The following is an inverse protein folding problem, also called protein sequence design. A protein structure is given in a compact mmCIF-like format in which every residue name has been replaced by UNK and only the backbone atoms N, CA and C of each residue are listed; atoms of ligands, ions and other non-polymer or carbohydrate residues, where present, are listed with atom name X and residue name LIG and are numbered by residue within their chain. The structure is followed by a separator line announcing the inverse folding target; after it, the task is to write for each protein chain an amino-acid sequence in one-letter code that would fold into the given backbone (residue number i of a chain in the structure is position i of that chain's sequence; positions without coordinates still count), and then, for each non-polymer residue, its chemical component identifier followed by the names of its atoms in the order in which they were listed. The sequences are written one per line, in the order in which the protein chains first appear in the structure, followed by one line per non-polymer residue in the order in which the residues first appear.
data_IF_051393259756
#
_entry.id   IF_051393259756
#
_cell.length_a   1.000
_cell.length_b   1.000
_cell.length_c   1.000
_cell.angle_alpha   90.00
_cell.angle_beta   90.00
_cell.angle_gamma   90.00
#
_symmetry.space_group_name_H-M   'P 1'
#
loop_
_entity.id
_entity.type
_entity.pdbx_description
1 polymer ?
#
# COMPACT_ATOMS: atom_id res chain seq x y z
N UNK A 1 -56.86 -26.14 4.22
CA UNK A 1 -56.18 -26.47 3.43
C UNK A 1 -54.77 -25.16 3.52
N UNK A 2 -53.41 -25.93 3.44
CA UNK A 2 -52.52 -25.39 3.56
C UNK A 2 -51.84 -24.23 2.73
N UNK A 3 -51.15 -23.04 3.13
CA UNK A 3 -50.26 -22.30 2.67
C UNK A 3 -49.24 -21.85 3.64
N UNK A 4 -48.40 -22.11 3.87
CA UNK A 4 -47.17 -21.94 4.57
C UNK A 4 -46.47 -20.66 3.41
N UNK A 5 -46.30 -19.74 4.08
CA UNK A 5 -44.93 -18.53 3.42
C UNK A 5 -43.96 -18.88 4.64
N UNK A 6 -42.81 -19.71 4.21
CA UNK A 6 -41.72 -19.77 4.84
C UNK A 6 -40.63 -18.66 3.56
N UNK A 7 -40.44 -17.61 3.85
CA UNK A 7 -39.83 -16.09 3.49
C UNK A 7 -38.65 -17.06 4.03
N UNK A 8 -37.49 -17.63 3.09
CA UNK A 8 -35.98 -17.56 3.53
C UNK A 8 -35.31 -16.20 3.62
N UNK A 9 -35.02 -16.22 4.50
CA UNK A 9 -33.94 -14.66 4.77
C UNK A 9 -32.26 -15.44 4.27
N UNK A 10 -31.87 -15.34 3.58
CA UNK A 10 -30.87 -16.05 2.99
C UNK A 10 -29.90 -14.96 2.12
N UNK A 11 -28.98 -13.84 2.44
CA UNK A 11 -28.57 -13.31 2.20
C UNK A 11 -27.74 -12.01 2.31
N UNK A 12 -27.33 -12.44 3.86
CA UNK A 12 -26.46 -11.45 4.54
C UNK A 12 -24.93 -12.27 4.74
N UNK A 13 -24.37 -12.40 3.17
CA UNK A 13 -23.57 -12.82 3.12
C UNK A 13 -22.00 -11.52 2.99
N UNK A 14 -21.69 -11.61 4.00
CA UNK A 14 -20.24 -11.20 4.78
C UNK A 14 -19.64 -10.34 3.85
N UNK A 15 -19.32 -9.20 4.53
CA UNK A 15 -18.26 -8.07 3.65
C UNK A 15 -16.99 -7.98 4.57
N UNK A 16 -16.34 -9.10 3.32
CA UNK A 16 -15.19 -9.61 3.96
C UNK A 16 -14.25 -8.30 3.33
N UNK A 17 -13.68 -7.45 4.47
CA UNK A 17 -12.35 -7.16 4.67
C UNK A 17 -11.07 -7.03 3.51
N UNK A 18 -11.93 -6.08 2.39
CA UNK A 18 -10.52 -6.12 1.16
C UNK A 18 -10.13 -5.03 1.46
N UNK A 19 -9.40 -4.61 2.88
CA UNK A 19 -8.71 -3.70 3.41
C UNK A 19 -7.17 -3.81 2.55
N UNK A 20 -6.90 -2.97 1.24
CA UNK A 20 -5.56 -3.05 0.80
C UNK A 20 -4.51 -2.63 2.08
N UNK A 21 -3.11 -2.71 2.14
CA UNK A 21 -1.94 -3.49 3.01
C UNK A 21 -2.91 -3.55 4.54
N UNK A 22 -2.50 -4.64 4.91
CA UNK A 22 -2.87 -4.82 7.03
C UNK A 22 -2.19 -3.57 7.11
N UNK A 23 -2.70 -2.87 7.91
CA UNK A 23 -2.51 -1.59 8.16
C UNK A 23 -0.96 -1.19 8.76
N UNK A 24 -0.28 -2.44 9.56
CA UNK A 24 1.13 -2.71 9.64
C UNK A 24 2.15 -2.13 8.71
N UNK A 25 1.79 -2.58 7.23
CA UNK A 25 2.58 -2.38 6.50
C UNK A 25 2.56 -0.81 5.77
N UNK A 26 1.65 -0.20 5.78
CA UNK A 26 1.68 0.82 5.34
C UNK A 26 2.03 2.05 6.27
N UNK A 27 1.72 1.78 7.52
CA UNK A 27 2.42 2.50 8.88
C UNK A 27 4.05 2.26 8.53
N UNK A 28 4.87 1.32 7.95
CA UNK A 28 6.00 1.01 8.60
C UNK A 28 6.80 1.23 7.24
N UNK A 29 6.20 1.47 5.69
CA UNK A 29 6.60 2.29 4.63
C UNK A 29 6.89 3.48 4.79
N UNK A 30 5.28 3.92 5.53
CA UNK A 30 5.28 5.55 5.17
C UNK A 30 6.43 6.43 6.70
N UNK A 31 6.52 5.47 7.61
CA UNK A 31 7.61 5.65 8.90
C UNK A 31 8.67 6.00 7.69
N UNK A 32 9.13 4.92 7.35
CA UNK A 32 10.61 4.63 6.85
C UNK A 32 10.81 5.54 5.89
N UNK A 33 9.90 5.96 5.04
CA UNK A 33 9.67 6.99 3.63
C UNK A 33 9.86 8.07 3.76
N UNK A 34 10.03 8.64 5.52
CA UNK A 34 10.95 9.70 5.80
C UNK A 34 11.96 10.17 6.04
N UNK A 35 12.92 8.80 6.21
CA UNK A 35 14.15 8.78 6.16
C UNK A 35 15.08 8.87 5.01
N UNK A 36 14.51 8.86 3.54
CA UNK A 36 14.83 8.88 2.53
C UNK A 36 15.12 10.04 1.93
N UNK A 37 14.29 11.22 2.58
CA UNK A 37 14.07 12.47 2.54
C UNK A 37 15.54 13.77 2.83
N UNK A 38 15.57 14.91 2.08
CA UNK A 38 16.80 15.65 2.29
C UNK A 38 16.96 16.49 3.10
N UNK A 39 17.95 17.05 3.52
CA UNK A 39 18.13 17.91 4.49
C UNK A 39 17.09 19.25 4.95
N UNK A 40 16.61 19.41 3.53
CA UNK A 40 15.69 20.52 3.48
C UNK A 40 14.11 20.25 4.17
N UNK A 41 13.62 19.06 3.95
CA UNK A 41 12.85 18.30 4.25
C UNK A 41 12.80 17.30 5.51
N UNK A 42 13.64 16.98 5.58
CA UNK A 42 13.92 15.94 7.02
C UNK A 42 13.67 16.64 8.25
N UNK A 43 13.70 17.72 8.41
CA UNK A 43 13.15 18.43 9.92
C UNK A 43 11.80 17.79 10.03
N UNK A 44 11.16 18.90 9.31
CA UNK A 44 9.47 18.80 9.25
C UNK A 44 8.78 17.61 9.30
N UNK A 45 9.40 16.83 8.28
CA UNK A 45 8.71 15.07 8.32
C UNK A 45 8.82 14.29 9.47
N UNK A 46 10.19 14.95 9.91
CA UNK A 46 10.68 13.85 11.39
C UNK A 46 9.75 14.06 12.42
N UNK A 47 9.65 15.77 12.83
CA UNK A 47 8.71 16.55 13.49
C UNK A 47 7.17 15.79 13.60
N UNK A 48 7.00 15.25 12.71
CA UNK A 48 5.85 15.01 12.28
C UNK A 48 5.16 13.75 11.77
N UNK A 49 6.43 12.75 11.81
CA UNK A 49 6.53 11.11 11.48
C UNK A 49 5.55 10.21 11.92
N UNK A 50 4.67 11.01 13.56
CA UNK A 50 3.84 9.95 13.90
C UNK A 50 2.61 10.01 13.18
N UNK A 51 2.55 11.30 12.85
CA UNK A 51 1.20 11.57 12.27
C UNK A 51 1.14 10.86 10.86
N UNK A 52 2.44 10.77 10.36
CA UNK A 52 2.53 10.94 8.61
C UNK A 52 2.64 8.46 9.14
N UNK A 53 2.63 7.99 9.86
CA UNK A 53 2.94 7.22 10.28
C UNK A 53 1.10 6.67 10.60
N UNK A 54 0.54 7.30 11.88
CA UNK A 54 -0.86 6.89 12.07
C UNK A 54 -1.94 6.91 10.88
N UNK A 55 -1.94 7.97 10.15
CA UNK A 55 -2.48 8.60 9.17
C UNK A 55 -2.24 7.43 7.89
N UNK A 56 -1.19 6.89 7.70
CA UNK A 56 -0.83 6.07 6.61
C UNK A 56 -2.05 4.70 5.53
N UNK A 57 -3.32 4.84 7.10
CA UNK A 57 -4.38 4.12 6.57
C UNK A 57 -5.59 4.83 6.25
N UNK A 58 -5.68 5.67 6.49
CA UNK A 58 -6.90 7.25 6.25
C UNK A 58 -7.61 6.51 5.60
N UNK A 59 -6.81 6.35 4.08
CA UNK A 59 -7.69 6.27 3.03
C UNK A 59 -8.37 4.88 2.82
N UNK A 60 -8.22 3.78 3.43
CA UNK A 60 -8.87 2.69 4.02
C UNK A 60 -10.46 2.73 4.53
N UNK A 61 -9.49 3.96 6.03
CA UNK A 61 -10.69 4.00 6.71
C UNK A 61 -11.59 5.37 6.02
N UNK A 62 -11.34 5.63 4.81
CA UNK A 62 -12.33 6.31 4.21
C UNK A 62 -13.72 5.54 3.46
N UNK A 63 -12.90 4.61 2.95
CA UNK A 63 -14.29 3.57 2.23
C UNK A 63 -15.47 3.37 3.03
N UNK A 64 -15.59 3.38 4.27
CA UNK A 64 -16.42 3.09 5.51
C UNK A 64 -17.45 3.97 5.26
N UNK A 65 -17.25 5.52 4.55
CA UNK A 65 -18.06 6.75 4.53
C UNK A 65 -17.76 7.25 3.15
N UNK A 66 -17.42 6.94 2.41
CA UNK A 66 -16.97 7.39 0.87
C UNK A 66 -16.65 6.54 -0.16
N UNK A 67 -18.04 6.27 -0.60
CA UNK A 67 -17.94 5.05 -1.56
C UNK A 67 -17.14 5.06 -2.92
N UNK A 68 -16.96 6.27 -2.88
CA UNK A 68 -15.91 6.74 -4.19
C UNK A 68 -14.34 6.57 -3.93
N UNK A 69 -14.11 5.89 -2.95
CA UNK A 69 -12.57 5.71 -2.22
C UNK A 69 -12.11 4.89 -2.60
N UNK A 70 -13.20 3.81 -2.77
CA UNK A 70 -12.93 1.75 -2.88
C UNK A 70 -12.05 2.08 -4.39
N UNK A 71 -12.14 2.85 -5.66
CA UNK A 71 -11.47 2.23 -6.84
C UNK A 71 -10.12 3.20 -6.77
N UNK A 72 -10.09 4.08 -5.88
CA UNK A 72 -8.71 4.88 -5.81
C UNK A 72 -7.29 3.82 -4.97
N UNK A 73 -7.88 2.74 -4.65
CA UNK A 73 -6.58 1.76 -3.98
C UNK A 73 -6.21 0.66 -4.87
N UNK A 74 -6.90 0.54 -6.18
CA UNK A 74 -6.53 -0.58 -7.17
C UNK A 74 -6.38 -0.11 -8.66
N UNK A 75 -5.91 -1.01 -9.47
CA UNK A 75 -6.40 -1.00 -10.90
C UNK A 75 -6.67 -2.20 -11.53
N UNK A 76 -7.38 -3.10 -11.74
CA UNK A 76 -7.64 -4.38 -12.07
C UNK A 76 -7.28 -4.47 -13.82
N UNK A 77 -5.64 -4.72 -14.02
CA UNK A 77 -5.46 -4.26 -15.18
C UNK A 77 -5.43 -5.34 -16.05
N UNK A 78 -5.55 -6.78 -15.90
CA UNK A 78 -6.52 -7.63 -16.70
C UNK A 78 -7.50 -7.50 -17.01
N UNK A 79 -8.80 -6.07 -16.76
CA UNK A 79 -9.65 -6.48 -17.26
C UNK A 79 -9.56 -5.73 -18.80
N UNK A 80 -8.20 -5.07 -19.45
CA UNK A 80 -8.21 -4.23 -20.62
C UNK A 80 -7.72 -5.16 -21.18
N UNK A 81 -7.67 -5.97 -20.93
CA UNK A 81 -6.62 -7.71 -22.19
C UNK A 81 -5.39 -8.02 -21.43
N UNK A 82 -4.49 -8.90 -22.18
CA UNK A 82 -3.29 -9.55 -22.08
C UNK A 82 -2.51 -8.79 -22.13
N UNK A 83 -2.11 -7.41 -22.50
CA UNK A 83 -0.98 -6.52 -22.72
C UNK A 83 -1.31 -4.77 -21.97
N UNK A 84 -2.39 -4.75 -20.78
CA UNK A 84 -3.38 -3.70 -20.93
C UNK A 84 -2.40 -2.79 -20.80
N UNK A 85 -1.10 -2.47 -19.88
CA UNK A 85 -0.09 -1.07 -19.68
C UNK A 85 0.59 -1.04 -21.18
N UNK A 86 0.17 -1.87 -22.59
CA UNK A 86 0.66 -1.41 -23.96
C UNK A 86 -0.92 -0.85 -24.73
N UNK A 87 -1.49 -1.10 -23.96
CA UNK A 87 -3.29 -0.14 -24.90
C UNK A 87 -3.96 0.52 -23.90
N UNK A 88 -3.60 0.59 -22.61
CA UNK A 88 -4.34 1.74 -21.79
C UNK A 88 -3.60 3.00 -22.10
N UNK A 89 -4.30 4.14 -22.62
CA UNK A 89 -3.90 5.27 -22.24
C UNK A 89 -3.66 5.98 -20.54
N UNK A 90 -2.15 6.70 -20.93
CA UNK A 90 -2.23 6.91 -19.39
C UNK A 90 -3.17 8.61 -18.84
N UNK A 91 -3.17 9.09 -19.98
CA UNK A 91 -3.96 10.42 -19.44
C UNK A 91 -5.30 9.99 -19.42
N UNK A 92 -6.05 10.62 -18.44
CA UNK A 92 -7.50 10.43 -17.69
C UNK A 92 -8.09 10.84 -19.14
N UNK A 93 -8.57 11.71 -19.66
CA UNK A 93 -9.48 12.18 -20.85
C UNK A 93 -9.13 11.14 -21.95
N UNK A 94 -8.32 10.69 -22.39
CA UNK A 94 -7.82 9.60 -23.15
C UNK A 94 -8.34 7.91 -22.82
N UNK A 95 -7.98 7.47 -21.91
CA UNK A 95 -8.72 6.90 -21.14
C UNK A 95 -9.93 6.56 -21.19
N UNK A 96 -10.25 7.51 -20.56
CA UNK A 96 -11.94 7.77 -20.00
C UNK A 96 -12.51 8.16 -21.58
N UNK A 97 -12.36 8.56 -22.66
CA UNK A 97 -12.74 8.26 -24.37
C UNK A 97 -12.89 6.76 -24.76
N UNK A 98 -11.78 6.02 -24.58
CA UNK A 98 -11.95 4.66 -24.64
C UNK A 98 -12.25 3.78 -23.87
N UNK A 99 -12.36 3.70 -22.58
CA UNK A 99 -13.27 2.62 -21.62
C UNK A 99 -14.32 3.15 -21.27
N UNK A 100 -14.59 4.65 -21.23
CA UNK A 100 -15.83 5.28 -20.61
C UNK A 100 -14.94 5.42 -18.72
N UNK A 101 -15.45 6.67 -18.36
CA UNK A 101 -15.25 7.12 -16.76
C UNK A 101 -15.93 5.99 -15.77
N UNK A 102 -16.91 5.29 -16.20
CA UNK A 102 -17.78 4.47 -15.05
C UNK A 102 -17.01 3.39 -15.41
N UNK A 103 -16.78 2.85 -16.34
CA UNK A 103 -15.50 1.47 -16.07
C UNK A 103 -14.21 1.86 -15.61
N UNK A 104 -13.42 2.72 -15.76
CA UNK A 104 -12.50 2.97 -14.98
C UNK A 104 -12.31 3.08 -13.51
N UNK A 105 -13.50 3.59 -12.92
CA UNK A 105 -13.99 3.56 -11.63
C UNK A 105 -14.23 2.18 -11.08
N UNK A 106 -15.15 1.56 -12.37
CA UNK A 106 -15.37 0.42 -11.74
C UNK A 106 -14.07 -0.56 -11.39
N UNK A 107 -13.04 -0.51 -12.35
CA UNK A 107 -11.90 -1.28 -12.29
C UNK A 107 -10.87 -0.94 -12.49
N UNK A 108 -11.04 0.37 -10.82
CA UNK A 108 -9.82 1.08 -9.98
C UNK A 108 -8.98 2.12 -10.55
N UNK A 109 -8.72 3.27 -10.43
CA UNK A 109 -7.72 4.76 -10.36
C UNK A 109 -6.86 4.60 -9.79
N UNK A 110 -6.30 3.25 -9.53
CA UNK A 110 -4.71 4.05 -8.42
C UNK A 110 -3.47 4.65 -9.33
N UNK A 111 -3.70 4.67 -10.59
CA UNK A 111 -2.21 5.45 -10.88
C UNK A 111 -2.57 7.13 -11.20
N UNK A 112 -3.99 7.21 -11.48
CA UNK A 112 -4.69 8.86 -11.60
C UNK A 112 -4.64 9.29 -10.52
N UNK A 113 -5.17 8.57 -9.17
CA UNK A 113 -5.25 8.56 -7.91
C UNK A 113 -3.80 9.38 -7.28
N UNK A 114 -2.62 8.63 -7.49
CA UNK A 114 -1.50 9.12 -7.03
C UNK A 114 -0.95 10.27 -7.79
N UNK A 115 -1.32 10.43 -8.93
CA UNK A 115 -1.02 11.51 -9.99
C UNK A 115 -2.00 12.80 -9.16
N UNK A 116 -2.92 12.51 -9.07
CA UNK A 116 -4.41 14.26 -8.17
C UNK A 116 -3.51 14.72 -7.07
N UNK A 117 -3.65 13.64 -6.17
CA UNK A 117 -2.87 13.59 -5.19
C UNK A 117 -1.27 14.14 -4.99
N UNK A 118 -0.28 14.10 -5.94
CA UNK A 118 0.94 14.67 -6.26
C UNK A 118 0.98 15.93 -6.47
N UNK A 119 0.05 16.15 -7.53
CA UNK A 119 -0.33 18.10 -7.64
C UNK A 119 -0.93 18.18 -6.49
N UNK A 120 -2.45 17.84 -5.66
CA UNK A 120 -2.23 18.79 -4.74
C UNK A 120 -1.50 18.95 -3.55
N UNK A 121 -0.33 17.69 -3.22
CA UNK A 121 0.79 17.76 -2.02
C UNK A 121 1.72 19.09 -2.78
N UNK A 122 1.46 19.47 -4.39
CA UNK A 122 2.59 20.55 -4.81
C UNK A 122 1.87 21.55 -4.34
N UNK A 123 0.40 21.73 -4.82
CA UNK A 123 -0.46 22.89 -3.87
C UNK A 123 -0.74 22.89 -2.68
N UNK A 124 -0.39 22.45 -1.87
CA UNK A 124 -0.51 22.16 -0.22
C UNK A 124 1.07 23.43 0.16
N UNK A 125 2.17 22.66 -0.49
CA UNK A 125 4.03 22.98 -0.69
C UNK A 125 3.59 24.67 -0.96
N UNK A 126 2.63 24.98 -1.82
CA UNK A 126 2.88 26.28 -2.48
C UNK A 126 2.02 27.32 -1.58
N UNK A 127 1.27 26.57 -0.63
CA UNK A 127 0.09 27.55 0.30
C UNK A 127 0.67 27.36 1.31
N UNK A 128 1.72 27.07 1.75
CA UNK A 128 2.12 26.62 2.99
C UNK A 128 1.70 26.34 4.19
N UNK A 129 0.31 24.91 3.81
CA UNK A 129 -0.55 24.81 4.41
C UNK A 129 -0.58 23.12 5.45
N UNK A 130 0.54 23.22 6.38
CA UNK A 130 1.16 22.64 7.48
C UNK A 130 -0.23 21.20 7.31
N UNK A 131 -0.92 21.13 7.61
CA UNK A 131 -2.28 20.14 7.91
C UNK A 131 -2.43 19.85 6.42
N UNK A 132 -2.99 20.21 5.22
CA UNK A 132 -3.18 19.33 4.01
C UNK A 132 -1.47 19.03 3.27
N UNK A 133 -0.17 19.30 3.71
CA UNK A 133 0.84 18.72 3.27
C UNK A 133 0.91 17.35 3.80
N UNK A 134 0.51 17.35 5.33
CA UNK A 134 1.00 15.77 6.37
C UNK A 134 -0.43 15.06 6.06
N UNK A 135 -1.60 15.29 5.34
CA UNK A 135 -2.91 15.00 5.17
C UNK A 135 -2.60 14.36 3.83
N UNK A 136 -2.30 15.01 2.46
CA UNK A 136 -1.91 14.46 1.84
C UNK A 136 -0.83 13.93 1.65
N UNK A 137 0.35 13.87 1.86
CA UNK A 137 1.79 13.50 2.33
C UNK A 137 1.31 11.57 2.85
N UNK A 138 0.37 11.59 3.98
CA UNK A 138 0.10 9.99 3.96
C UNK A 138 -0.61 9.57 3.03
N UNK A 139 -2.03 9.99 2.39
CA UNK A 139 -2.93 9.64 1.43
C UNK A 139 -1.96 9.09 0.27
N UNK A 140 -1.07 9.81 0.01
CA UNK A 140 -0.40 9.84 -1.62
C UNK A 140 0.69 8.69 -1.15
N UNK A 141 1.23 8.64 0.11
CA UNK A 141 2.24 7.40 0.29
C UNK A 141 1.07 5.91 0.82
N UNK A 142 0.26 5.80 0.82
CA UNK A 142 -1.09 5.11 0.75
C UNK A 142 -1.35 4.58 -0.54
N UNK A 143 -1.98 5.25 -1.64
CA UNK A 143 -1.88 4.41 -2.57
C UNK A 143 -0.23 4.57 -3.36
N UNK A 144 0.85 4.92 -3.46
CA UNK A 144 1.75 4.12 -3.80
C UNK A 144 1.86 2.92 -3.39
N UNK A 145 1.87 2.73 -1.91
CA UNK A 145 1.89 1.38 -1.58
C UNK A 145 0.87 0.30 -1.98
N UNK A 146 -0.53 0.61 -2.41
CA UNK A 146 -0.89 -0.28 -3.00
C UNK A 146 -0.62 -0.53 -4.12
N UNK A 147 -0.27 0.79 -5.08
CA UNK A 147 0.34 0.34 -6.33
C UNK A 147 1.55 -0.60 -6.41
N UNK A 148 2.00 -1.13 -5.12
CA UNK A 148 3.26 -2.38 -4.84
C UNK A 148 2.80 -3.62 -5.12
N UNK A 149 1.18 -3.47 -4.25
CA UNK A 149 1.24 -4.58 -3.87
C UNK A 149 0.23 -5.51 -5.82
N UNK A 150 1.27 -6.41 -6.36
CA UNK A 150 0.83 -7.44 -7.26
C UNK A 150 -0.65 -7.71 -7.58
N UNK A 151 -1.45 -7.79 -6.20
CA UNK A 151 -2.52 -8.64 -5.83
C UNK A 151 -3.55 -7.26 -5.94
N UNK A 152 -3.49 -6.00 -6.18
CA UNK A 152 -3.80 -4.93 -6.02
C UNK A 152 -4.36 -4.93 -8.02
N UNK A 153 -3.35 -5.29 -8.77
CA UNK A 153 -3.39 -5.04 -10.01
C UNK A 153 -4.24 -5.83 -11.27
N UNK A 154 -4.73 -6.38 -10.36
CA UNK A 154 -5.79 -7.63 -10.82
C UNK A 154 -7.29 -8.11 -10.53
N UNK A 155 -8.04 -8.36 -11.13
CA UNK A 155 -9.44 -8.79 -11.20
C UNK A 155 -9.21 -9.85 -10.08
N UNK A 156 -8.38 -10.86 -10.19
CA UNK A 156 -7.62 -12.27 -9.07
C UNK A 156 -7.30 -12.05 -7.85
N UNK A 157 -7.65 -10.59 -7.44
CA UNK A 157 -7.13 -10.04 -6.20
C UNK A 157 -7.33 -10.84 -5.22
N UNK A 158 -7.92 -11.55 -4.75
CA UNK A 158 -7.72 -12.25 -3.82
C UNK A 158 -7.97 -14.14 -4.27
N UNK A 159 -7.74 -14.93 -5.34
CA UNK A 159 -7.74 -15.86 -5.51
C UNK A 159 -8.62 -16.56 -6.06
N UNK A 160 -10.06 -15.72 -5.95
CA UNK A 160 -11.27 -16.44 -6.48
C UNK A 160 -11.61 -16.83 -7.51
N UNK A 161 -10.82 -15.85 -8.90
CA UNK A 161 -11.12 -16.93 -9.65
C UNK A 161 -10.31 -18.36 -10.09
N UNK A 162 -9.17 -18.28 -9.35
CA UNK A 162 -8.44 -19.97 -9.96
C UNK A 162 -8.13 -20.72 -8.49
N UNK A 163 -9.47 -20.42 -7.66
CA UNK A 163 -9.85 -21.22 -6.23
C UNK A 163 -8.53 -20.80 -5.44
N UNK A 164 -7.95 -19.86 -4.70
CA UNK A 164 -6.92 -19.28 -3.91
C UNK A 164 -7.18 -18.42 -3.14
N UNK A 165 -8.70 -18.62 -2.81
CA UNK A 165 -9.26 -16.72 -2.02
C UNK A 165 -8.75 -16.91 0.05
N UNK A 166 -8.36 -15.53 -0.10
CA UNK A 166 -7.71 -15.76 1.36
C UNK A 166 -5.99 -15.46 0.49
N UNK A 167 -5.53 -15.20 -0.69
CA UNK A 167 -4.26 -15.03 -1.07
C UNK A 167 -3.65 -13.55 -0.50
N UNK A 168 -4.88 -12.74 -1.22
CA UNK A 168 -4.85 -11.80 -0.60
C UNK A 168 -4.23 -11.24 0.78
N UNK A 169 -4.68 -11.54 1.61
CA UNK A 169 -4.27 -11.19 3.21
C UNK A 169 -3.06 -12.25 3.72
N UNK A 170 -2.87 -13.34 3.07
CA UNK A 170 -1.82 -14.12 2.94
C UNK A 170 -0.36 -13.19 2.65
N UNK A 171 -0.64 -12.85 1.59
CA UNK A 171 0.70 -11.74 0.84
C UNK A 171 0.96 -10.68 1.94
N UNK A 172 -0.11 -9.82 1.67
CA UNK A 172 -0.23 -8.35 2.14
C UNK A 172 0.00 -8.01 3.62
N UNK A 173 -0.72 -9.00 4.40
CA UNK A 173 -1.06 -8.37 5.83
C UNK A 173 -0.09 -9.97 6.76
N UNK A 174 -0.15 -11.23 6.07
CA UNK A 174 0.26 -12.55 7.41
C UNK A 174 2.11 -12.55 7.39
N UNK A 175 2.35 -12.28 5.65
CA UNK A 175 4.15 -12.84 5.50
C UNK A 175 4.26 -11.34 5.95
N UNK A 176 4.09 -9.37 5.53
CA UNK A 176 4.70 -8.65 6.24
C UNK A 176 4.77 -8.78 7.61
N UNK A 177 3.11 -8.89 8.46
CA UNK A 177 3.42 -9.27 9.90
C UNK A 177 4.65 -10.46 10.88
N UNK A 178 4.75 -11.05 9.72
CA UNK A 178 5.83 -12.50 10.79
C UNK A 178 7.27 -12.17 9.75
N UNK A 179 7.75 -11.36 8.84
CA UNK A 179 9.06 -11.49 7.99
C UNK A 179 9.26 -10.34 7.98
N UNK A 180 8.43 -9.25 8.33
CA UNK A 180 8.99 -7.88 8.14
C UNK A 180 10.20 -7.63 9.32
N UNK A 181 10.81 -7.44 10.14
CA UNK A 181 11.45 -7.45 11.08
C UNK A 181 12.81 -7.68 10.90
N UNK A 182 12.58 -8.97 9.75
CA UNK A 182 13.84 -9.57 9.32
C UNK A 182 14.46 -8.65 7.88
N UNK A 183 13.69 -8.11 7.15
CA UNK A 183 13.76 -7.23 5.71
C UNK A 183 14.79 -6.36 6.32
N UNK A 184 15.61 -5.76 4.97
CA UNK A 184 16.39 -4.75 4.09
C UNK A 184 15.65 -4.19 4.15
N UNK A 185 15.72 -2.84 4.67
CA UNK A 185 14.80 -1.89 4.05
C UNK A 185 15.28 -0.69 3.73
N UNK A 186 16.84 -0.61 3.84
CA UNK A 186 17.64 0.42 2.99
C UNK A 186 17.40 0.41 1.58
N UNK A 187 16.54 1.79 1.34
CA UNK A 187 15.84 1.90 0.02
C UNK A 187 16.97 3.18 -0.35
N UNK A 188 17.55 3.84 0.12
CA UNK A 188 18.81 4.85 -0.26
C UNK A 188 17.93 6.52 -0.31
N UNK A 189 18.44 7.50 -0.99
CA UNK A 189 17.33 8.92 -1.14
C UNK A 189 16.54 8.66 -2.00
N UNK A 190 15.52 9.80 -1.50
CA UNK A 190 14.52 9.88 -2.58
C UNK A 190 15.11 11.07 -4.08
N UNK A 191 14.43 10.20 -4.84
CA UNK A 191 15.19 10.96 -6.10
C UNK A 191 13.91 11.56 -7.18
N UNK A 192 14.38 12.70 -7.62
CA UNK A 192 13.04 13.59 -8.33
C UNK A 192 12.55 12.51 -9.29
N UNK A 193 11.10 12.88 -9.74
CA UNK A 193 10.45 12.17 -10.42
C UNK A 193 9.80 13.39 -11.97
N UNK A 194 10.01 13.23 -13.00
CA UNK A 194 9.78 14.14 -14.08
C UNK A 194 8.43 14.11 -14.57
N UNK A 195 7.82 12.96 -14.09
CA UNK A 195 6.65 12.30 -14.62
C UNK A 195 5.78 11.55 -13.71
N UNK A 196 5.05 12.43 -12.75
CA UNK A 196 3.95 11.59 -11.77
C UNK A 196 3.26 10.56 -12.21
N UNK A 197 2.48 10.66 -13.63
CA UNK A 197 1.82 9.57 -13.67
C UNK A 197 2.40 9.11 -14.88
N UNK A 198 3.53 8.89 -15.41
CA UNK A 198 4.21 7.85 -16.15
C UNK A 198 5.26 6.85 -14.47
N UNK A 199 5.42 7.24 -13.57
CA UNK A 199 6.20 6.68 -12.72
C UNK A 199 5.18 5.74 -12.11
N UNK A 200 4.02 6.30 -12.04
CA UNK A 200 3.09 5.43 -11.18
C UNK A 200 2.16 4.35 -11.84
N UNK A 201 2.27 4.78 -13.43
CA UNK A 201 1.97 3.38 -14.48
C UNK A 201 3.44 3.09 -14.75
N UNK A 202 4.39 3.24 -14.40
CA UNK A 202 5.58 2.15 -14.26
C UNK A 202 5.73 1.11 -13.09
N UNK A 203 5.08 1.57 -11.90
CA UNK A 203 5.57 1.25 -10.47
C UNK A 203 3.86 -0.23 -10.69
N UNK A 204 2.52 0.34 -11.48
CA UNK A 204 1.43 -0.91 -11.35
C UNK A 204 1.61 -1.66 -12.80
N UNK A 205 2.44 -1.36 -13.63
CA UNK A 205 2.88 -2.08 -14.62
C UNK A 205 4.37 -3.76 -13.85
N UNK A 206 4.80 -2.60 -13.05
CA UNK A 206 5.84 -3.29 -12.39
C UNK A 206 5.38 -4.82 -10.88
N UNK A 207 4.58 -4.29 -10.79
CA UNK A 207 3.66 -4.81 -9.90
C UNK A 207 2.44 -5.82 -10.27
N UNK A 208 1.75 -5.62 -11.52
CA UNK A 208 1.24 -6.39 -12.56
C UNK A 208 1.97 -7.94 -12.81
N UNK A 209 3.17 -7.54 -13.38
CA UNK A 209 4.19 -8.25 -14.11
C UNK A 209 4.62 -9.18 -12.61
N UNK A 210 4.02 -9.70 -11.87
CA UNK A 210 4.37 -10.23 -10.54
C UNK A 210 3.13 -11.10 -10.28
N UNK A 211 2.18 -10.74 -10.67
CA UNK A 211 0.46 -11.19 -10.41
C UNK A 211 0.81 -13.06 -10.64
N UNK A 212 1.23 -13.21 -11.94
CA UNK A 212 1.48 -14.68 -12.56
C UNK A 212 2.35 -15.70 -11.29
N UNK A 213 3.57 -14.62 -11.01
CA UNK A 213 4.61 -15.37 -9.67
C UNK A 213 3.83 -15.61 -8.23
N UNK A 214 3.18 -14.49 -7.81
CA UNK A 214 1.68 -14.69 -6.80
C UNK A 214 1.06 -15.73 -6.94
N UNK A 215 0.38 -15.67 -7.78
CA UNK A 215 -0.82 -17.10 -7.81
C UNK A 215 -0.20 -18.25 -7.93
N UNK A 216 0.98 -18.50 -8.95
CA UNK A 216 1.28 -19.61 -9.70
C UNK A 216 2.42 -20.60 -8.75
N UNK A 217 3.07 -19.81 -8.02
CA UNK A 217 3.61 -20.38 -6.43
C UNK A 217 3.00 -20.89 -5.92
N UNK A 218 1.70 -19.69 -5.31
CA UNK A 218 0.64 -20.09 -4.10
C UNK A 218 0.06 -21.29 -4.38
N UNK A 219 -0.47 -21.93 -5.79
CA UNK A 219 -1.01 -22.63 -6.32
C UNK A 219 0.15 -23.90 -6.39
N UNK A 220 1.44 -24.11 -6.56
CA UNK A 220 1.96 -24.92 -6.88
C UNK A 220 2.50 -25.45 -5.10
N UNK A 221 2.57 -24.66 -4.24
CA UNK A 221 2.49 -25.19 -2.76
C UNK A 221 2.07 -25.31 -2.42
N UNK A 222 0.48 -24.91 -2.76
CA UNK A 222 -0.30 -25.69 -1.93
C UNK A 222 -0.69 -26.98 -2.32
N UNK A 223 -0.58 -27.48 -3.04
CA UNK A 223 -0.07 -29.05 -3.72
C UNK A 223 0.69 -30.00 -2.91
N UNK A 224 1.31 -29.44 -1.95
CA UNK A 224 2.83 -30.29 -1.05
C UNK A 224 2.06 -29.82 1.07
N UNK A 225 0.74 -29.33 0.84
CA UNK A 225 0.13 -29.40 2.05
C UNK A 225 -1.42 -29.44 1.97
N UNK A 226 -1.43 -30.61 3.06
CA UNK A 226 -2.80 -30.64 3.29
C UNK A 226 -4.01 -29.20 4.02
N UNK A 227 -4.34 -29.61 3.95
CA UNK A 227 -5.45 -28.14 4.61
C UNK A 227 -5.15 -27.67 5.44
N UNK A 228 -4.75 -28.72 7.04
CA UNK A 228 -4.98 -29.03 8.20
C UNK A 228 -3.48 -28.47 8.44
N UNK A 229 -2.64 -28.65 7.64
CA UNK A 229 -1.37 -28.05 7.67
C UNK A 229 -0.81 -26.49 7.28
N UNK A 230 -1.97 -26.50 5.84
CA UNK A 230 -1.90 -24.94 5.54
C UNK A 230 -2.64 -23.90 6.39
N UNK A 231 -3.67 -24.52 7.03
CA UNK A 231 -4.43 -23.26 7.82
C UNK A 231 -4.15 -23.57 9.09
N UNK A 232 -4.43 -22.12 9.97
CA UNK A 232 -4.75 -22.35 11.62
C UNK A 232 -5.42 -21.62 11.99
N UNK A 233 -6.10 -21.50 13.14
CA UNK A 233 -7.29 -20.72 13.77
C UNK A 233 -5.84 -19.86 14.85
N UNK A 234 -6.26 -18.83 14.42
CA UNK A 234 -5.31 -17.61 15.70
C UNK A 234 -6.46 -16.11 16.37
N UNK A 235 -6.07 -16.31 17.42
CA UNK A 235 -6.92 -15.51 18.18
C UNK A 235 -6.22 -13.25 17.46
N UNK A 236 -7.36 -12.91 17.01
CA UNK A 236 -6.63 -11.17 16.77
C UNK A 236 -8.25 -10.60 17.69
N UNK A 237 -7.42 -10.06 18.20
CA UNK A 237 -8.31 -9.35 19.62
C UNK A 237 -9.48 -10.20 19.94
N UNK A 238 -10.61 -9.96 20.30
CA UNK A 238 -12.18 -10.85 20.23
C UNK A 238 -12.58 -12.10 19.75
N UNK A 239 -11.80 -12.38 18.39
CA UNK A 239 -11.96 -12.80 17.58
C UNK A 239 -11.06 -14.29 16.96
N UNK A 240 -11.72 -15.31 17.20
CA UNK A 240 -10.90 -16.58 16.00
C UNK A 240 -11.13 -16.41 14.53
N UNK A 241 -9.48 -16.34 13.80
CA UNK A 241 -9.16 -15.93 12.66
C UNK A 241 -9.17 -17.62 11.78
N UNK A 242 -9.49 -17.93 11.05
CA UNK A 242 -8.57 -19.16 10.31
C UNK A 242 -7.75 -18.09 9.17
N UNK A 243 -6.55 -18.55 9.30
CA UNK A 243 -5.86 -17.89 8.57
C UNK A 243 -4.27 -18.94 8.21
N UNK A 244 -3.27 -18.58 7.69
CA UNK A 244 -2.68 -19.56 6.99
C UNK A 244 -1.44 -19.56 7.76
N UNK A 245 -1.07 -20.81 8.21
CA UNK A 245 0.03 -21.52 9.05
C UNK A 245 1.17 -20.74 9.26
N UNK A 246 2.09 -20.82 10.21
CA UNK A 246 3.42 -19.93 10.13
C UNK A 246 3.89 -21.01 9.00
N UNK A 247 4.50 -22.45 9.30
CA UNK A 247 4.49 -23.20 8.32
C UNK A 247 4.98 -22.99 6.76
N UNK A 248 3.24 -22.87 6.41
CA UNK A 248 3.10 -22.53 5.51
C UNK A 248 3.61 -21.02 4.37
N UNK A 249 3.50 -20.11 5.48
CA UNK A 249 4.19 -18.42 5.39
C UNK A 249 5.45 -18.76 4.80
N UNK A 250 6.14 -19.32 5.67
CA UNK A 250 7.71 -19.54 5.38
C UNK A 250 8.08 -20.32 4.04
N UNK A 251 7.62 -21.37 4.14
CA UNK A 251 7.47 -21.92 2.93
C UNK A 251 7.37 -20.95 1.52
N UNK A 252 6.21 -20.42 1.03
CA UNK A 252 5.58 -19.55 0.52
C UNK A 252 6.80 -18.43 0.21
N UNK A 253 7.00 -17.67 1.69
CA UNK A 253 8.14 -16.47 1.60
C UNK A 253 9.44 -16.63 1.26
N UNK A 254 9.63 -18.05 1.30
CA UNK A 254 11.30 -18.77 0.78
C UNK A 254 10.74 -18.62 -1.06
N UNK A 255 9.80 -19.40 -1.27
CA UNK A 255 9.65 -19.25 -2.49
C UNK A 255 9.27 -18.11 -3.48
N UNK A 256 8.72 -17.19 -2.73
CA UNK A 256 8.77 -15.48 -3.39
C UNK A 256 10.00 -15.15 -3.48
N UNK A 257 11.26 -15.93 -2.90
CA UNK A 257 12.48 -14.80 -2.84
C UNK A 257 12.56 -13.88 -2.57
N UNK A 258 12.23 -13.03 -1.92
CA UNK A 258 12.53 -12.03 -1.09
C UNK A 258 11.07 -10.69 -1.84
N UNK A 259 10.38 -11.36 -2.62
CA UNK A 259 9.60 -10.23 -2.51
C UNK A 259 9.06 -9.10 -2.25
N UNK A 260 8.52 -9.59 -1.16
CA UNK A 260 7.78 -8.85 -0.02
C UNK A 260 8.45 -7.94 -0.27
N UNK A 261 9.67 -8.13 0.71
CA UNK A 261 10.74 -7.00 0.59
C UNK A 261 11.29 -6.40 -0.13
N UNK A 262 11.23 -6.79 -1.61
CA UNK A 262 11.76 -5.83 -2.55
C UNK A 262 10.54 -4.93 -2.32
N UNK A 263 9.24 -5.65 -3.17
CA UNK A 263 8.30 -4.24 -3.06
C UNK A 263 8.35 -3.03 -1.91
N UNK A 264 8.17 -3.66 -0.71
CA UNK A 264 8.13 -2.92 0.63
C UNK A 264 9.16 -1.82 0.37
N UNK A 265 10.71 -2.03 0.22
CA UNK A 265 11.75 -1.10 0.17
C UNK A 265 11.34 -0.24 -1.23
N UNK A 266 10.64 -0.69 -2.72
CA UNK A 266 10.78 0.42 -3.32
C UNK A 266 9.51 1.03 -2.97
N UNK A 267 8.63 0.79 -2.40
CA UNK A 267 7.63 1.46 -2.01
C UNK A 267 7.98 2.97 -1.01
N UNK A 268 8.82 2.40 0.17
CA UNK A 268 9.44 3.22 0.76
C UNK A 268 10.26 4.37 -0.48
N UNK A 269 11.31 3.90 -1.28
CA UNK A 269 11.87 5.27 -2.00
C UNK A 269 10.97 5.52 -2.77
N UNK A 270 9.98 5.01 -3.42
CA UNK A 270 8.95 5.58 -4.26
C UNK A 270 8.14 6.93 -3.81
N UNK A 271 7.66 6.66 -2.30
CA UNK A 271 7.03 7.47 -1.57
C UNK A 271 7.80 8.85 -1.09
N UNK A 272 9.07 8.36 -0.91
CA UNK A 272 10.13 9.47 -0.21
C UNK A 272 9.88 10.56 -1.44
N UNK A 273 10.36 9.71 -3.00
CA UNK A 273 11.20 9.92 -4.79
C UNK A 273 9.26 11.00 -4.87
N UNK A 274 8.09 10.95 -4.57
CA UNK A 274 7.19 11.52 -4.70
C UNK A 274 6.76 12.95 -4.05
N UNK A 275 7.12 12.58 -2.92
CA UNK A 275 6.97 13.70 -1.67
C UNK A 275 8.09 14.95 -2.10
N UNK A 276 9.38 14.25 -2.16
CA UNK A 276 10.80 15.06 -2.85
C UNK A 276 10.23 15.89 -4.14
N UNK A 277 9.58 15.15 -4.82
CA UNK A 277 9.22 15.95 -6.46
C UNK A 277 8.25 16.80 -6.02
N UNK A 278 7.08 16.79 -5.65
CA UNK A 278 5.86 17.61 -5.34
C UNK A 278 6.65 18.79 -4.65
N UNK A 279 7.51 18.73 -3.37
CA UNK A 279 8.25 19.97 -2.77
C UNK A 279 9.28 20.73 -3.66
N UNK A 280 9.97 19.75 -4.67
CA UNK A 280 10.71 20.71 -5.97
C UNK A 280 9.86 21.41 -6.64
N UNK A 281 9.00 20.75 -7.20
CA UNK A 281 7.85 21.52 -8.09
C UNK A 281 6.92 22.61 -7.52
N UNK A 282 6.81 22.30 -5.96
CA UNK A 282 6.14 23.72 -5.42
C UNK A 282 7.55 25.27 -5.38
N UNK A 283 8.84 24.80 -5.34
CA UNK A 283 9.42 25.71 -5.65
C UNK A 283 9.95 26.09 -4.10
N UNK A 284 10.38 24.63 -3.45
CA UNK A 284 11.29 24.21 -2.40
C UNK A 284 11.25 25.29 -1.24
N UNK A 285 9.78 25.15 -0.81
CA UNK A 285 9.43 26.27 0.24
C UNK A 285 10.16 25.55 1.45
N UNK A 286 10.37 26.34 2.41
CA UNK A 286 11.56 26.46 3.61
C UNK A 286 10.21 25.92 4.82
N UNK A 287 10.39 24.35 4.91
CA UNK A 287 9.43 23.72 6.13
C UNK A 287 9.92 23.51 7.20
N UNK A 288 10.86 24.48 7.49
CA UNK A 288 11.02 24.49 8.84
C UNK A 288 10.51 25.57 9.59
N UNK A 289 9.71 26.37 8.77
CA UNK A 289 9.06 27.34 9.21
C UNK A 289 7.80 27.17 9.28
N UNK A 290 7.08 25.48 9.12
CA UNK A 290 5.89 25.37 9.02
C UNK A 290 6.34 24.25 10.15
N UNK A 291 7.11 24.10 10.99
CA UNK A 291 7.62 23.05 12.06
C UNK A 291 6.82 23.82 13.39
N UNK A 292 5.28 23.81 13.84
CA UNK A 292 4.59 23.78 14.73
C UNK A 292 5.10 23.52 15.90
N UNK A 293 5.71 22.08 16.45
CA UNK A 293 6.23 21.34 17.47
C UNK A 293 7.73 20.60 16.99
N UNK A 294 8.46 21.59 17.87
CA UNK A 294 9.78 20.99 17.15
C UNK A 294 9.65 19.46 18.45
N UNK A 295 11.46 18.80 17.71
CA UNK A 295 11.05 18.21 18.31
C UNK A 295 12.47 17.86 19.78
N UNK A 296 11.32 17.07 21.38
CA UNK A 296 12.40 17.21 22.12
C UNK A 296 14.10 16.99 22.08
N UNK A 297 15.01 16.97 22.98
CA UNK A 297 16.09 16.37 23.18
C UNK A 297 16.06 14.62 22.61
N UNK A 298 15.22 14.40 23.27
CA UNK A 298 14.85 12.53 23.67
C UNK A 298 14.20 12.07 22.42
N UNK A 299 13.31 12.93 21.69
CA UNK A 299 12.41 12.74 20.31
C UNK A 299 13.58 12.70 19.31
N UNK A 300 14.65 13.64 18.84
CA UNK A 300 15.61 13.73 18.05
C UNK A 300 16.70 12.63 18.48
N UNK A 301 16.76 11.99 19.46
CA UNK A 301 17.86 11.34 19.71
C UNK A 301 17.43 9.91 19.38
N UNK A 302 16.07 9.46 19.42
CA UNK A 302 15.50 8.47 19.51
C UNK A 302 15.14 8.08 17.47
N UNK A 303 15.01 9.12 16.96
CA UNK A 303 14.82 9.40 15.70
C UNK A 303 16.36 9.37 15.03
N UNK A 304 17.27 9.64 15.33
CA UNK A 304 18.81 9.63 14.79
C UNK A 304 19.28 8.02 15.14
N UNK A 305 18.37 7.23 16.00
CA UNK A 305 18.81 5.65 15.91
C UNK A 305 18.55 4.86 15.11
N UNK A 306 16.80 5.42 15.38
CA UNK A 306 15.88 5.07 14.16
C UNK A 306 16.73 4.49 12.78
N UNK A 307 16.98 6.25 12.17
CA UNK A 307 17.39 6.53 11.22
C UNK A 307 18.81 5.71 10.87
N UNK A 308 19.68 5.62 12.09
CA UNK A 308 21.21 5.21 11.77
C UNK A 308 20.78 3.32 11.65
N UNK A 309 19.81 2.95 12.34
CA UNK A 309 19.22 1.20 11.63
C UNK A 309 18.68 1.20 10.47
N UNK A 310 17.84 2.37 9.88
CA UNK A 310 17.27 1.92 8.36
C UNK A 310 18.64 1.99 7.71
N UNK A 311 19.77 2.98 7.74
CA UNK A 311 20.94 3.18 6.65
C UNK A 311 21.63 2.15 6.59
N UNK A 312 21.63 0.78 7.80
CA UNK A 312 21.99 -0.26 7.57
C UNK A 312 21.13 -1.13 7.40
N UNK A 313 19.72 -1.08 6.81
CA UNK A 313 18.72 -2.04 6.36
C UNK A 313 18.43 -2.20 7.68
N UNK A 314 18.22 -2.11 8.71
CA UNK A 314 17.61 -2.87 9.76
C UNK A 314 16.39 -1.79 10.39
N UNK A 315 15.41 -2.13 11.29
CA UNK A 315 14.15 -1.19 11.89
C UNK A 315 14.40 -1.66 13.21
N UNK A 316 13.56 -0.93 13.78
CA UNK A 316 13.27 -1.21 15.40
C UNK A 316 12.26 -2.55 15.31
N UNK A 317 11.95 -3.75 16.24
CA UNK A 317 10.94 -4.61 15.80
C UNK A 317 9.83 -4.19 16.79
N UNK A 318 8.49 -3.98 15.85
CA UNK A 318 7.37 -3.85 15.97
C UNK A 318 7.54 -4.74 17.04
N UNK A 319 7.21 -4.95 18.46
CA UNK A 319 6.37 -6.01 18.49
C UNK A 319 4.88 -5.86 18.68
N UNK A 320 4.94 -7.19 18.15
CA UNK A 320 3.16 -7.61 17.74
C UNK A 320 2.16 -6.55 18.38
N UNK A 321 1.91 -5.74 17.63
CA UNK A 321 0.69 -4.75 18.18
C UNK A 321 -0.12 -5.25 18.70
N UNK A 322 -0.90 -5.59 19.58
CA UNK A 322 -2.31 -6.32 20.10
C UNK A 322 -3.75 -6.48 18.90
#
# INVERSE_FOLDING_TARGET
MKRNLIAFFVGSVIITLCSSWGFFAHYRINRLAVFTLPKGMAAFYKSNIEFITEHAVSADKRRYVDSTEAPRHYFDADHYGKHPFSVMPQRWVDAAAKYSSDTLNKYGTVPWSINSNYYWLVNAFKRHDTSAILTISANLGHYIADAHVPLHLTQNYDGQLTGQTGIHALWESRLPELFSNGYNYYAGRARYIKSPLAEAFRICRSSYNSVDSVLRIEKQLSKSFTDAQKYTTEKRGSQQVKTYSIAYCKAYHKLLKGMVERRMRESVLSIGSFWFSAWVDAGQPDLNKLIEKPLSIAEKKKLQTEESMYRVGKVYAVANQP
#
